data_IF_491461153483
#
_entry.id   IF_491461153483
#
_cell.length_a   1.000
_cell.length_b   1.000
_cell.length_c   1.000
_cell.angle_alpha   90.00
_cell.angle_beta   90.00
_cell.angle_gamma   90.00
#
_symmetry.space_group_name_H-M   'P 1'
#
loop_
_entity.id
_entity.type
_entity.pdbx_description
1 polymer ?
#
# COMPACT_ATOMS: atom_id res chain seq x y z
N UNK A 1 -15.04 -36.05 13.80
CA UNK A 1 -16.24 -35.23 13.75
C UNK A 1 -16.58 -34.03 15.13
N UNK A 2 -15.90 -32.82 14.68
CA UNK A 2 -16.24 -31.91 15.60
C UNK A 2 -16.09 -30.56 15.17
N UNK A 3 -17.23 -30.07 14.15
CA UNK A 3 -17.16 -28.72 13.56
C UNK A 3 -16.77 -27.85 13.90
N UNK A 4 -15.41 -26.91 14.11
CA UNK A 4 -15.30 -25.84 14.42
C UNK A 4 -16.10 -24.57 13.44
N UNK A 5 -17.20 -24.12 13.46
CA UNK A 5 -18.20 -23.35 13.14
C UNK A 5 -17.39 -22.00 13.52
N UNK A 6 -16.51 -21.36 12.98
CA UNK A 6 -15.76 -20.10 12.98
C UNK A 6 -16.19 -18.86 12.54
N UNK A 7 -17.86 -18.40 12.88
CA UNK A 7 -18.35 -17.35 12.49
C UNK A 7 -17.84 -16.48 12.30
N UNK A 8 -17.79 -16.05 10.88
CA UNK A 8 -17.27 -14.52 10.13
C UNK A 8 -18.05 -13.70 10.91
N UNK A 9 -17.26 -12.80 11.79
CA UNK A 9 -18.05 -11.42 12.55
C UNK A 9 -17.60 -10.54 11.17
N UNK A 10 -18.93 -10.53 10.33
CA UNK A 10 -19.01 -9.71 9.72
C UNK A 10 -19.07 -8.19 11.00
N UNK A 11 -18.21 -7.65 10.87
CA UNK A 11 -17.86 -6.12 11.65
C UNK A 11 -18.15 -5.15 10.79
N UNK A 12 -20.14 -5.15 10.87
CA UNK A 12 -20.44 -4.15 10.28
C UNK A 12 -20.49 -2.89 11.41
N UNK A 13 -19.07 -2.21 10.83
CA UNK A 13 -18.70 -0.92 11.51
C UNK A 13 -19.86 -0.10 10.72
N UNK A 14 -20.84 0.28 11.68
CA UNK A 14 -21.43 1.63 11.72
C UNK A 14 -20.69 2.47 11.73
N UNK A 15 -20.67 2.83 10.49
CA UNK A 15 -20.18 4.49 9.82
C UNK A 15 -20.91 5.09 10.41
N UNK A 16 -20.62 5.72 11.45
CA UNK A 16 -21.39 7.31 12.24
C UNK A 16 -20.97 8.07 11.02
N UNK A 17 -22.17 8.33 10.38
CA UNK A 17 -21.96 9.12 9.30
C UNK A 17 -21.96 10.71 9.84
N UNK A 18 -20.68 11.15 10.42
CA UNK A 18 -20.60 12.65 10.46
C UNK A 18 -21.54 13.35 9.02
N UNK A 19 -22.46 13.96 8.86
CA UNK A 19 -22.96 14.66 8.13
C UNK A 19 -22.64 15.77 7.89
N UNK A 20 -21.24 15.79 6.66
CA UNK A 20 -20.42 16.56 5.84
C UNK A 20 -21.37 16.84 5.14
N UNK A 21 -21.89 18.18 5.09
CA UNK A 21 -23.22 18.82 3.84
C UNK A 21 -21.94 18.91 2.99
N UNK A 22 -21.86 17.77 1.91
CA UNK A 22 -21.85 17.78 0.52
C UNK A 22 -22.77 18.71 -0.39
N UNK A 23 -22.12 20.07 0.34
CA UNK A 23 -22.97 21.61 -0.37
C UNK A 23 -22.24 21.40 -1.93
N UNK A 24 -21.57 21.07 -2.37
CA UNK A 24 -21.73 20.93 -3.96
C UNK A 24 -21.19 19.44 -4.39
N UNK A 25 -22.20 18.70 -4.58
CA UNK A 25 -21.66 17.09 -5.34
C UNK A 25 -20.94 17.18 -6.62
N UNK A 26 -19.25 17.36 -6.90
CA UNK A 26 -18.86 17.59 -8.06
C UNK A 26 -18.81 16.03 -8.68
N UNK A 27 -19.15 15.48 -9.52
CA UNK A 27 -18.80 14.23 -10.23
C UNK A 27 -16.76 14.42 -10.27
N UNK A 28 -16.20 13.24 -10.26
CA UNK A 28 -15.29 13.41 -11.09
C UNK A 28 -14.87 11.93 -11.38
N UNK A 29 -13.91 11.51 -12.53
CA UNK A 29 -13.69 10.35 -12.92
C UNK A 29 -12.00 10.44 -13.35
N UNK A 30 -11.74 9.41 -13.18
CA UNK A 30 -10.35 8.59 -13.37
C UNK A 30 -10.05 7.67 -14.31
N UNK A 31 -8.95 7.55 -15.76
CA UNK A 31 -8.06 6.51 -15.42
C UNK A 31 -7.18 6.69 -14.65
N UNK A 32 -6.62 5.03 -14.29
CA UNK A 32 -5.31 5.12 -13.87
C UNK A 32 -4.78 3.92 -14.54
N UNK A 33 -3.32 3.70 -14.35
CA UNK A 33 -2.74 2.51 -15.11
C UNK A 33 -1.08 2.08 -13.97
N UNK A 34 -1.26 0.66 -13.79
CA UNK A 34 -0.07 0.82 -13.25
C UNK A 34 0.53 -0.37 -13.47
N UNK A 35 1.69 -0.47 -13.67
CA UNK A 35 2.50 -1.72 -14.13
C UNK A 35 3.62 -1.59 -13.00
N UNK A 36 3.82 -2.66 -12.80
CA UNK A 36 4.77 -3.55 -12.18
C UNK A 36 5.91 -4.77 -12.47
N UNK A 37 6.90 -4.87 -11.99
CA UNK A 37 8.01 -6.02 -12.57
C UNK A 37 8.82 -6.12 -11.67
N UNK A 38 9.53 -7.55 -11.65
CA UNK A 38 10.68 -8.58 -11.07
C UNK A 38 11.68 -8.86 -11.63
N UNK A 39 12.65 -9.27 -11.05
CA UNK A 39 14.01 -9.43 -11.16
C UNK A 39 13.84 -10.99 -11.71
N UNK A 40 12.41 -11.59 -11.25
CA UNK A 40 12.00 -13.53 -11.40
C UNK A 40 11.54 -13.34 -12.84
N UNK A 41 11.06 -12.09 -13.41
CA UNK A 41 10.74 -11.79 -14.75
C UNK A 41 8.96 -12.18 -14.90
N UNK A 42 8.27 -11.57 -13.08
CA UNK A 42 6.80 -11.64 -13.24
C UNK A 42 6.70 -9.84 -14.05
N UNK A 43 5.93 -9.86 -14.58
CA UNK A 43 5.35 -8.44 -15.38
C UNK A 43 4.14 -8.36 -14.59
N UNK A 44 2.85 -7.62 -13.81
CA UNK A 44 1.73 -6.98 -13.72
C UNK A 44 1.57 -5.94 -14.11
N UNK A 45 0.25 -5.90 -15.02
CA UNK A 45 -0.64 -4.67 -15.56
C UNK A 45 -1.57 -4.57 -14.95
N UNK A 46 -1.60 -3.12 -14.40
CA UNK A 46 -3.21 -2.77 -14.20
C UNK A 46 -3.93 -2.06 -14.39
N UNK A 47 -5.46 -2.09 -14.82
CA UNK A 47 -5.97 -1.00 -15.58
C UNK A 47 -7.30 -0.19 -14.10
N UNK A 48 -7.38 0.81 -14.25
CA UNK A 48 -8.22 1.04 -13.71
C UNK A 48 -9.15 2.20 -13.99
N UNK A 49 -10.38 2.21 -14.17
CA UNK A 49 -11.39 3.63 -14.02
C UNK A 49 -12.67 3.54 -13.44
N UNK A 50 -12.62 4.39 -12.88
CA UNK A 50 -13.52 5.24 -11.66
C UNK A 50 -14.67 5.96 -11.77
N UNK A 51 -15.33 6.10 -11.22
CA UNK A 51 -16.67 7.12 -11.56
C UNK A 51 -16.64 7.62 -9.53
N UNK A 52 -16.54 8.80 -9.95
CA UNK A 52 -16.99 9.56 -8.12
C UNK A 52 -17.80 10.91 -7.87
N UNK A 53 -19.16 9.86 -7.95
CA UNK A 53 -20.10 10.91 -7.87
C UNK A 53 -20.34 11.62 -6.85
N UNK A 54 -19.42 11.69 -6.18
CA UNK A 54 -19.40 12.27 -4.65
C UNK A 54 -17.89 12.58 -4.53
N UNK A 55 -17.44 14.23 -4.80
CA UNK A 55 -15.74 14.17 -5.63
C UNK A 55 -15.52 15.71 -4.81
N UNK A 56 -15.56 15.72 -3.42
CA UNK A 56 -14.83 17.32 -2.78
C UNK A 56 -13.34 17.37 -3.02
N UNK A 57 -12.65 16.84 -3.17
CA UNK A 57 -11.17 17.08 -3.47
C UNK A 57 -10.03 15.94 -3.69
N UNK A 58 -8.96 16.38 -3.80
CA UNK A 58 -8.33 14.51 -4.15
C UNK A 58 -7.69 13.90 -2.78
N UNK A 59 -8.46 14.38 -1.93
CA UNK A 59 -8.50 13.89 -0.48
C UNK A 59 -9.63 13.57 0.09
N UNK A 60 -10.82 13.57 -0.72
CA UNK A 60 -12.34 13.73 -0.09
C UNK A 60 -12.86 13.34 -0.94
N UNK A 61 -13.52 11.97 -1.47
CA UNK A 61 -14.35 11.17 -2.31
C UNK A 61 -14.54 9.86 -2.23
N UNK A 62 -15.79 9.83 -3.22
CA UNK A 62 -16.47 8.20 -2.82
C UNK A 62 -17.10 7.88 -4.35
N UNK A 63 -17.08 6.94 -4.59
CA UNK A 63 -17.20 6.18 -5.83
C UNK A 63 -17.23 4.51 -5.87
N UNK A 64 -17.10 4.53 -7.06
CA UNK A 64 -17.05 3.04 -7.80
C UNK A 64 -15.91 3.04 -8.92
N UNK A 65 -15.18 1.95 -8.53
CA UNK A 65 -13.81 1.56 -9.67
C UNK A 65 -13.83 0.49 -10.40
N UNK A 66 -13.35 0.37 -11.64
CA UNK A 66 -13.42 -1.26 -12.14
C UNK A 66 -12.35 -1.34 -12.63
N UNK A 67 -11.66 -2.29 -12.07
CA UNK A 67 -9.85 -2.72 -12.40
C UNK A 67 -9.97 -3.85 -13.46
N UNK A 68 -9.08 -4.02 -14.19
CA UNK A 68 -8.42 -5.07 -14.95
C UNK A 68 -7.03 -5.19 -14.50
N UNK A 69 -6.78 -6.83 -14.20
CA UNK A 69 -5.43 -6.88 -13.98
C UNK A 69 -4.72 -8.03 -14.84
N UNK A 70 -3.42 -8.12 -15.31
CA UNK A 70 -3.27 -8.75 -16.25
C UNK A 70 -1.41 -9.43 -16.06
N UNK A 71 -1.37 -10.80 -15.46
CA UNK A 71 0.32 -11.18 -14.85
C UNK A 71 0.59 -11.80 -16.32
N UNK A 72 2.26 -11.74 -16.14
CA UNK A 72 2.62 -12.31 -17.30
C UNK A 72 4.23 -12.99 -16.52
N UNK A 73 4.21 -14.00 -16.80
CA UNK A 73 6.05 -14.52 -16.15
C UNK A 73 6.48 -16.12 -16.96
N UNK A 74 7.69 -15.70 -17.56
CA UNK A 74 8.10 -16.95 -18.51
C UNK A 74 6.99 -17.47 -19.72
N UNK A 75 6.12 -16.38 -19.95
CA UNK A 75 5.63 -16.91 -21.50
C UNK A 75 4.02 -17.49 -20.71
N UNK A 76 3.96 -17.54 -19.29
CA UNK A 76 2.12 -17.87 -18.77
C UNK A 76 1.33 -16.43 -18.54
N UNK A 77 0.55 -16.03 -18.68
CA UNK A 77 -0.25 -15.23 -18.82
C UNK A 77 -1.52 -15.68 -17.80
N UNK A 78 -1.87 -15.18 -16.81
CA UNK A 78 -3.26 -14.98 -15.79
C UNK A 78 -3.60 -13.94 -16.16
N UNK A 79 -4.94 -13.50 -15.91
CA UNK A 79 -5.42 -12.13 -16.00
C UNK A 79 -7.01 -12.26 -15.20
N UNK A 80 -7.15 -11.45 -14.07
CA UNK A 80 -8.12 -10.91 -13.59
C UNK A 80 -9.08 -9.47 -13.67
N UNK A 81 -10.06 -9.63 -13.05
CA UNK A 81 -11.08 -8.43 -13.07
C UNK A 81 -11.54 -8.06 -11.78
N UNK A 82 -12.70 -6.99 -11.70
CA UNK A 82 -13.16 -6.71 -10.26
C UNK A 82 -13.57 -5.21 -10.44
N UNK A 83 -14.49 -5.16 -9.41
CA UNK A 83 -15.08 -3.82 -9.23
C UNK A 83 -15.13 -3.48 -7.36
N UNK A 84 -14.98 -1.85 -7.92
CA UNK A 84 -14.23 -2.02 -6.12
C UNK A 84 -15.48 -0.88 -5.72
N UNK A 85 -15.52 -0.65 -4.73
CA UNK A 85 -16.37 1.14 -3.92
C UNK A 85 -15.71 1.00 -3.04
N UNK A 86 -15.05 2.71 -3.46
CA UNK A 86 -14.02 3.11 -2.67
C UNK A 86 -14.08 4.30 -2.31
N UNK A 87 -13.71 5.27 -1.09
CA UNK A 87 -13.52 6.30 -0.22
C UNK A 87 -12.86 6.42 0.17
N UNK A 88 -12.21 7.63 0.20
CA UNK A 88 -10.97 8.30 0.60
C UNK A 88 -11.64 9.82 1.34
N UNK A 89 -11.07 10.01 2.71
CA UNK A 89 -11.69 11.06 3.78
C UNK A 89 -10.63 11.09 4.66
N UNK A 90 -9.77 12.43 4.14
CA UNK A 90 -8.53 12.83 4.83
C UNK A 90 -8.66 14.55 4.86
N UNK A 91 -7.76 14.59 6.15
CA UNK A 91 -8.08 16.16 6.50
C UNK A 91 -7.07 16.44 5.67
N UNK A 92 -6.66 17.73 4.72
CA UNK A 92 -5.91 17.84 4.40
C UNK A 92 -4.45 19.01 4.75
N UNK A 93 -4.71 18.93 6.48
CA UNK A 93 -4.00 20.02 7.33
C UNK A 93 -3.08 18.77 7.56
N UNK A 94 -4.14 18.24 8.88
CA UNK A 94 -3.53 16.94 9.55
C UNK A 94 -2.90 15.99 8.64
N UNK A 95 -3.40 15.31 7.41
CA UNK A 95 -2.87 13.92 6.77
C UNK A 95 -4.01 12.59 7.50
N UNK A 96 -4.51 13.38 8.49
CA UNK A 96 -5.57 12.40 9.01
C UNK A 96 -6.66 11.89 8.65
N UNK A 97 -7.48 10.83 9.06
CA UNK A 97 -9.24 10.42 8.44
C UNK A 97 -8.88 9.02 8.19
N UNK A 98 -9.63 8.39 7.06
CA UNK A 98 -9.92 7.13 7.00
C UNK A 98 -10.23 7.14 5.11
N UNK A 99 -9.95 5.85 4.95
CA UNK A 99 -9.69 5.22 3.40
C UNK A 99 -10.44 3.63 3.85
N UNK A 100 -11.05 3.51 2.84
CA UNK A 100 -11.39 2.07 2.45
C UNK A 100 -11.80 2.38 1.15
N UNK A 101 -11.31 0.64 0.76
CA UNK A 101 -11.71 -0.12 -0.79
C UNK A 101 -12.46 -1.54 -0.22
N UNK A 102 -13.64 -1.61 -1.01
CA UNK A 102 -14.05 -3.25 -0.91
C UNK A 102 -14.73 -3.68 -1.97
N UNK A 103 -14.52 -4.41 -2.51
CA UNK A 103 -15.07 -5.13 -3.91
C UNK A 103 -14.61 -6.64 -4.12
N UNK A 104 -15.45 -6.84 -5.54
CA UNK A 104 -15.17 -8.58 -5.79
C UNK A 104 -14.09 -8.67 -6.85
N UNK A 105 -13.27 -9.15 -6.70
CA UNK A 105 -12.18 -8.93 -7.66
C UNK A 105 -12.12 -11.07 -8.17
N UNK A 106 -12.15 -11.15 -9.17
CA UNK A 106 -12.07 -12.07 -9.87
C UNK A 106 -10.87 -12.88 -10.33
N UNK A 107 -10.00 -13.19 -9.70
CA UNK A 107 -8.86 -13.58 -10.70
C UNK A 107 -8.80 -15.28 -10.93
N UNK A 108 -7.65 -15.58 -11.48
CA UNK A 108 -7.40 -16.85 -12.34
C UNK A 108 -8.48 -17.86 -12.48
N UNK A 109 -8.61 -18.24 -11.50
CA UNK A 109 -9.50 -19.31 -10.91
C UNK A 109 -10.84 -19.21 -9.96
N UNK A 110 -10.68 -18.34 -9.35
CA UNK A 110 -11.46 -18.04 -8.43
C UNK A 110 -11.92 -16.97 -8.25
N UNK A 111 -13.30 -16.47 -7.33
CA UNK A 111 -13.82 -15.25 -7.37
C UNK A 111 -13.38 -14.28 -5.85
N UNK A 112 -13.00 -13.25 -5.10
CA UNK A 112 -12.30 -13.05 -4.16
C UNK A 112 -12.94 -11.75 -3.18
N UNK A 113 -13.75 -11.73 -2.41
CA UNK A 113 -14.14 -10.39 -2.04
C UNK A 113 -12.88 -9.75 -1.32
N UNK A 114 -12.44 -8.71 -2.00
CA UNK A 114 -10.72 -8.32 -1.62
C UNK A 114 -11.27 -6.59 -0.74
N UNK A 115 -10.12 -6.25 -0.20
CA UNK A 115 -10.43 -4.77 -0.15
C UNK A 115 -9.36 -4.75 0.82
N UNK A 116 -9.50 -2.74 0.79
CA UNK A 116 -8.19 -2.55 2.29
C UNK A 116 -9.22 -1.52 2.72
N UNK A 117 -8.51 -1.44 4.01
CA UNK A 117 -9.26 -0.35 4.79
C UNK A 117 -7.62 0.38 5.90
N UNK A 118 -7.79 1.73 6.07
CA UNK A 118 -6.95 2.30 6.84
C UNK A 118 -7.67 3.63 7.58
N UNK A 119 -7.25 4.11 8.84
CA UNK A 119 -8.07 4.58 9.36
C UNK A 119 -7.08 5.14 10.57
N UNK A 120 -6.67 6.54 10.34
CA UNK A 120 -5.74 7.40 11.55
C UNK A 120 -6.39 8.32 12.43
N UNK A 121 -5.90 8.25 13.13
CA UNK A 121 -6.49 9.45 14.08
C UNK A 121 -5.22 10.10 15.32
N UNK A 122 -5.24 11.63 15.53
CA UNK A 122 -4.52 12.11 16.55
C UNK A 122 -5.39 11.93 17.78
N UNK A 123 -4.14 11.13 18.54
CA UNK A 123 -4.32 11.13 20.54
C UNK A 123 -4.23 12.41 21.02
N UNK A 124 -3.01 12.85 20.59
CA UNK A 124 -2.40 14.33 20.82
C UNK A 124 -1.92 15.00 20.27
N UNK A 125 -1.59 16.32 20.13
CA UNK A 125 -0.49 17.44 18.77
C UNK A 125 0.45 16.69 18.63
N UNK A 126 1.24 15.64 19.87
CA UNK A 126 2.31 14.94 19.16
C UNK A 126 1.86 13.46 19.15
N UNK A 127 0.95 12.73 19.34
CA UNK A 127 0.76 11.20 19.14
C UNK A 127 -0.29 11.47 18.18
N UNK A 128 -0.45 10.63 17.34
CA UNK A 128 -1.25 9.89 16.31
C UNK A 128 -0.60 8.49 16.04
N UNK A 129 -2.29 7.75 15.92
CA UNK A 129 -2.46 6.04 15.84
C UNK A 129 -3.26 5.86 14.20
N UNK A 130 -3.05 4.58 13.68
CA UNK A 130 -3.80 4.40 12.98
C UNK A 130 -3.78 2.73 13.31
N UNK A 131 -5.27 2.29 12.30
CA UNK A 131 -5.21 0.35 12.37
C UNK A 131 -5.57 0.19 10.56
N UNK A 132 -5.13 -0.79 10.25
CA UNK A 132 -5.09 -0.96 8.69
C UNK A 132 -5.42 -2.43 8.56
N UNK A 133 -5.95 -2.88 7.27
CA UNK A 133 -6.40 -3.94 7.20
C UNK A 133 -6.27 -3.95 5.43
N UNK A 134 -6.19 -5.37 4.92
CA UNK A 134 -5.69 -5.51 3.48
C UNK A 134 -5.87 -7.08 3.40
N UNK A 135 -7.43 -7.47 2.19
CA UNK A 135 -7.62 -8.65 1.71
C UNK A 135 -7.08 -8.73 0.06
N UNK A 136 -6.22 -9.48 -0.27
CA UNK A 136 -6.06 -9.40 -1.83
C UNK A 136 -5.32 -10.87 -2.57
N UNK A 137 -5.54 -11.27 -3.68
CA UNK A 137 -4.22 -11.96 -3.72
C UNK A 137 -2.93 -11.80 -3.82
N UNK A 138 -1.97 -12.92 -3.52
CA UNK A 138 -0.75 -13.19 -3.34
C UNK A 138 -0.35 -12.91 -4.62
N UNK A 139 0.27 -11.80 -5.10
CA UNK A 139 1.17 -11.63 -6.04
C UNK A 139 2.14 -12.32 -6.87
N UNK A 140 2.42 -13.25 -6.91
CA UNK A 140 3.56 -14.20 -7.23
C UNK A 140 2.46 -15.23 -8.64
N UNK A 141 2.96 -15.53 -9.38
CA UNK A 141 2.37 -16.75 -10.59
C UNK A 141 2.10 -18.11 -9.99
N UNK A 142 2.88 -18.65 -8.92
CA UNK A 142 2.31 -19.55 -8.51
C UNK A 142 1.56 -19.50 -7.25
N UNK A 143 1.76 -18.16 -6.54
CA UNK A 143 0.49 -18.03 -5.39
C UNK A 143 -1.09 -17.67 -6.27
N UNK A 144 -0.94 -16.72 -7.38
CA UNK A 144 -2.15 -16.64 -8.11
C UNK A 144 -3.06 -18.23 -9.37
N UNK A 145 -2.01 -18.73 -9.29
CA UNK A 145 -2.35 -20.43 -9.83
C UNK A 145 -3.28 -21.14 -8.94
N UNK A 146 -2.87 -21.10 -7.70
CA UNK A 146 -3.32 -21.51 -6.78
C UNK A 146 -4.24 -21.17 -5.93
N UNK A 147 -4.21 -19.95 -6.42
CA UNK A 147 -5.28 -19.00 -5.98
C UNK A 147 -5.49 -18.48 -4.40
N UNK A 148 -4.20 -18.23 -3.90
CA UNK A 148 -3.56 -17.77 -3.05
C UNK A 148 -3.96 -16.29 -2.81
N UNK A 149 -4.50 -15.94 -1.08
CA UNK A 149 -4.82 -15.01 -0.77
C UNK A 149 -4.15 -14.75 0.52
N UNK A 150 -4.23 -13.15 0.96
CA UNK A 150 -3.88 -13.02 2.55
C UNK A 150 -5.14 -12.25 3.15
N UNK A 151 -5.17 -12.53 4.32
CA UNK A 151 -5.28 -11.25 4.77
C UNK A 151 -4.54 -10.33 6.56
N UNK A 152 -4.68 -9.04 6.21
CA UNK A 152 -3.59 -8.99 6.81
C UNK A 152 -4.65 -7.74 7.94
N UNK A 153 -3.54 -7.51 9.40
CA UNK A 153 -4.65 -6.43 9.92
C UNK A 153 -3.24 -6.33 10.25
N UNK A 154 -3.56 -4.69 11.06
CA UNK A 154 -2.29 -4.23 11.89
C UNK A 154 -2.50 -3.12 12.41
N UNK A 155 -1.40 -2.16 12.74
CA UNK A 155 -1.93 -0.92 13.67
C UNK A 155 0.02 -0.10 13.46
N UNK A 156 -0.31 1.04 13.23
CA UNK A 156 0.64 2.06 13.40
C UNK A 156 0.03 3.24 15.01
N UNK A 157 1.53 3.50 15.28
CA UNK A 157 1.87 4.95 15.99
C UNK A 157 3.05 5.91 15.65
N UNK A 158 2.56 6.45 15.44
CA UNK A 158 3.71 7.80 15.07
C UNK A 158 3.57 8.95 16.54
N UNK A 159 4.87 9.25 17.02
CA UNK A 159 5.27 10.08 18.04
C UNK A 159 6.21 11.10 17.74
N UNK A 160 5.73 12.53 17.52
CA UNK A 160 6.52 13.55 17.43
C UNK A 160 7.53 13.72 18.90
N UNK A 161 8.28 13.26 19.05
CA UNK A 161 9.46 13.60 20.41
C UNK A 161 9.62 14.88 20.75
N UNK A 162 9.94 15.82 19.17
CA UNK A 162 10.62 17.18 18.93
C UNK A 162 10.17 17.36 17.86
N UNK A 163 10.14 18.83 17.72
CA UNK A 163 9.49 19.22 16.53
C UNK A 163 10.15 18.99 14.59
N UNK A 164 11.29 18.70 15.18
CA UNK A 164 12.26 17.76 14.13
C UNK A 164 12.35 16.81 14.39
N UNK A 165 11.69 15.61 15.19
CA UNK A 165 11.90 14.08 15.44
C UNK A 165 10.53 13.44 15.31
N UNK A 166 10.31 12.66 15.15
CA UNK A 166 9.74 11.76 15.28
C UNK A 166 10.02 10.13 14.74
N UNK A 167 9.13 9.68 15.76
CA UNK A 167 9.44 8.08 16.32
C UNK A 167 8.09 7.37 15.18
N UNK A 168 8.40 6.65 14.75
CA UNK A 168 6.94 5.53 14.45
C UNK A 168 6.95 3.91 14.15
N UNK A 169 6.02 3.40 14.81
CA UNK A 169 6.02 2.08 14.91
C UNK A 169 5.11 1.86 14.22
N UNK A 170 5.15 0.57 13.55
CA UNK A 170 4.35 -0.58 13.56
C UNK A 170 4.24 -2.04 13.65
N UNK A 171 3.19 -2.85 13.48
CA UNK A 171 2.69 -4.01 14.01
C UNK A 171 1.89 -4.54 12.90
N UNK A 172 2.15 -5.66 12.24
CA UNK A 172 1.02 -6.43 11.41
C UNK A 172 1.39 -8.03 11.87
N UNK A 173 0.26 -8.80 11.53
CA UNK A 173 -0.47 -10.01 11.39
C UNK A 173 -0.74 -10.46 10.10
N UNK A 174 -0.36 -11.26 9.04
CA UNK A 174 -0.73 -11.86 7.67
C UNK A 174 -1.14 -13.07 8.21
N UNK A 175 -2.52 -13.56 7.96
CA UNK A 175 -2.76 -15.10 7.34
C UNK A 175 -2.88 -15.04 5.78
N UNK A 176 -2.22 -15.95 4.71
CA UNK A 176 -2.93 -16.75 4.14
C UNK A 176 -3.30 -17.81 4.09
N UNK A 177 -4.22 -18.18 2.73
CA UNK A 177 -5.38 -18.92 2.75
C UNK A 177 -4.90 -20.48 2.15
N UNK A 178 -3.14 -20.74 2.45
CA UNK A 178 -2.50 -21.76 2.07
C UNK A 178 -2.31 -22.29 3.75
N UNK A 179 -2.86 -21.53 4.46
CA UNK A 179 -2.22 -22.23 6.14
C UNK A 179 -1.08 -21.23 6.40
N UNK A 180 -0.30 -20.60 5.82
CA UNK A 180 0.77 -19.40 6.33
C UNK A 180 0.77 -18.31 6.69
N UNK A 181 1.30 -17.95 7.78
CA UNK A 181 1.40 -16.77 8.38
C UNK A 181 2.32 -15.93 8.77
N UNK A 182 2.55 -14.91 9.10
CA UNK A 182 3.12 -13.45 9.01
C UNK A 182 3.22 -12.78 10.28
N UNK A 183 4.22 -12.56 10.90
CA UNK A 183 4.44 -11.15 11.64
C UNK A 183 5.11 -10.34 11.30
N UNK A 184 5.08 -8.72 11.16
CA UNK A 184 5.99 -8.14 10.62
C UNK A 184 6.23 -6.89 11.89
N UNK A 185 6.92 -6.66 12.69
CA UNK A 185 7.25 -5.09 12.96
C UNK A 185 7.99 -4.26 12.13
N UNK A 186 8.14 -3.30 12.42
CA UNK A 186 8.41 -2.06 12.23
C UNK A 186 8.79 -0.60 12.53
N UNK A 187 10.27 -0.21 13.17
CA UNK A 187 10.60 0.92 13.60
C UNK A 187 11.10 1.67 12.40
N UNK A 188 10.66 3.23 13.22
CA UNK A 188 11.37 4.74 12.06
C UNK A 188 11.43 5.49 12.28
N UNK A 189 12.67 6.10 12.33
CA UNK A 189 13.19 7.70 13.09
C UNK A 189 13.45 8.71 11.90
N UNK A 190 12.33 9.19 12.24
CA UNK A 190 12.60 10.63 11.00
C UNK A 190 13.18 11.50 11.50
N UNK A 191 13.92 12.41 11.24
CA UNK A 191 14.71 13.61 11.31
C UNK A 191 14.61 14.86 10.44
N UNK A 192 13.90 15.90 10.56
CA UNK A 192 13.58 17.06 9.42
C UNK A 192 15.01 17.72 9.81
N UNK A 193 15.77 16.97 8.73
CA UNK A 193 17.28 17.79 8.58
C UNK A 193 17.11 19.26 8.46
N UNK A 194 16.45 19.55 6.85
CA UNK A 194 16.40 21.08 6.60
C UNK A 194 14.73 20.90 6.65
N UNK A 195 14.41 21.61 7.11
CA UNK A 195 12.89 21.47 6.88
C UNK A 195 12.52 23.01 5.80
N UNK A 196 13.40 23.45 5.65
CA UNK A 196 13.26 24.87 4.41
C UNK A 196 13.07 24.24 3.27
N UNK A 197 14.02 23.16 2.89
CA UNK A 197 14.38 22.42 1.48
C UNK A 197 13.22 21.31 1.88
N UNK A 198 12.58 20.58 2.78
CA UNK A 198 11.82 19.59 2.72
C UNK A 198 12.61 18.19 3.07
N UNK A 199 13.80 17.61 3.42
CA UNK A 199 14.83 17.15 3.34
C UNK A 199 15.14 16.66 4.47
N UNK A 200 14.56 14.99 4.96
CA UNK A 200 14.74 14.25 5.67
C UNK A 200 15.99 13.25 6.13
N UNK A 201 16.21 13.03 7.24
CA UNK A 201 17.41 11.80 7.20
C UNK A 201 16.12 10.66 7.97
N UNK A 202 16.39 9.76 7.72
CA UNK A 202 15.35 8.55 8.39
C UNK A 202 16.49 7.73 8.48
N UNK A 203 16.14 6.72 10.14
CA UNK A 203 16.40 5.30 9.80
C UNK A 203 15.53 4.14 10.56
N UNK A 204 15.25 3.32 9.68
CA UNK A 204 14.48 1.89 9.74
C UNK A 204 15.17 1.10 9.90
N UNK A 205 14.03 -0.17 11.04
CA UNK A 205 14.23 -1.65 10.89
C UNK A 205 13.30 -2.11 10.42
N UNK A 206 12.72 -3.33 10.36
CA UNK A 206 11.96 -4.43 9.66
C UNK A 206 12.42 -5.88 10.42
N UNK A 207 11.65 -6.14 11.36
CA UNK A 207 11.47 -7.29 11.42
C UNK A 207 10.22 -8.89 11.14
N UNK A 208 10.64 -9.47 10.53
CA UNK A 208 9.90 -10.38 9.81
C UNK A 208 9.48 -11.27 10.32
N UNK A 209 8.56 -12.32 11.10
CA UNK A 209 8.70 -13.55 11.06
C UNK A 209 7.69 -14.37 10.87
N UNK A 210 7.90 -15.47 9.36
CA UNK A 210 6.89 -16.35 8.67
C UNK A 210 7.09 -17.73 9.38
N UNK A 211 6.07 -18.82 8.68
CA UNK A 211 6.61 -20.17 8.96
C UNK A 211 7.76 -20.85 8.35
N UNK A 212 7.89 -22.15 9.64
CA UNK A 212 9.22 -22.61 9.30
C UNK A 212 8.60 -23.81 8.22
N UNK A 213 9.62 -24.73 7.75
CA UNK A 213 9.60 -26.07 6.90
C UNK A 213 8.50 -26.19 5.77
N UNK A 214 8.23 -25.01 5.16
CA UNK A 214 7.19 -24.77 4.01
C UNK A 214 7.30 -25.69 2.87
N UNK A 215 6.89 -26.75 2.77
CA UNK A 215 7.06 -27.65 1.67
C UNK A 215 7.16 -27.02 0.65
N UNK A 216 6.45 -26.30 0.12
CA UNK A 216 6.11 -25.82 -1.28
C UNK A 216 5.99 -24.05 -0.86
N UNK A 217 7.16 -23.32 -1.69
CA UNK A 217 7.26 -22.09 -1.73
C UNK A 217 6.52 -21.03 -2.79
N UNK A 218 5.81 -20.69 -2.98
CA UNK A 218 4.88 -20.16 -3.82
C UNK A 218 5.22 -18.31 -3.72
N UNK A 219 5.28 -17.91 -2.91
CA UNK A 219 5.95 -16.63 -2.18
C UNK A 219 7.09 -16.32 -0.93
N UNK A 220 7.31 -14.91 -1.34
CA UNK A 220 8.43 -15.10 -0.41
C UNK A 220 7.75 -14.73 1.22
N UNK A 221 8.30 -15.74 2.19
CA UNK A 221 7.89 -15.71 3.44
C UNK A 221 8.52 -16.28 4.46
N UNK A 222 10.29 -15.79 4.30
CA UNK A 222 11.06 -16.39 5.21
C UNK A 222 10.70 -16.76 6.98
N UNK A 223 11.44 -17.82 7.09
CA UNK A 223 10.92 -17.90 8.84
C UNK A 223 11.28 -16.58 9.57
N UNK A 224 12.48 -16.17 9.31
CA UNK A 224 12.77 -14.86 9.87
C UNK A 224 13.66 -13.65 8.80
N UNK A 225 13.28 -12.60 8.52
CA UNK A 225 13.82 -11.65 8.23
C UNK A 225 14.00 -10.21 8.91
N UNK A 226 15.21 -9.59 8.89
CA UNK A 226 15.21 -8.66 10.05
C UNK A 226 16.33 -7.57 8.32
N UNK A 227 15.35 -6.60 8.59
CA UNK A 227 16.10 -5.52 7.55
C UNK A 227 16.38 -3.77 8.15
N UNK A 228 17.74 -3.22 7.82
CA UNK A 228 18.21 -2.22 8.44
C UNK A 228 18.44 -1.46 7.72
N UNK A 229 18.20 -0.15 7.19
CA UNK A 229 17.82 0.63 6.31
C UNK A 229 18.21 2.15 6.28
N UNK A 230 19.16 3.34 5.85
CA UNK A 230 18.95 4.41 6.06
C UNK A 230 18.39 5.20 4.84
N UNK A 231 17.48 6.68 5.07
CA UNK A 231 17.19 6.42 3.85
C UNK A 231 17.10 8.54 4.04
N UNK A 232 17.50 9.00 2.73
CA UNK A 232 17.24 10.11 2.43
C UNK A 232 15.47 10.76 1.81
N UNK A 233 14.73 11.73 2.18
CA UNK A 233 13.72 11.81 2.28
C UNK A 233 13.75 13.29 1.56
N UNK A 234 13.09 13.62 0.54
CA UNK A 234 13.01 14.69 -0.10
C UNK A 234 10.92 15.53 -0.66
N UNK A 235 10.79 16.84 0.36
CA UNK A 235 9.87 16.91 -0.23
C UNK A 235 9.72 18.33 -0.59
N UNK A 236 9.06 18.57 -1.35
CA UNK A 236 8.86 20.05 -2.08
C UNK A 236 7.38 20.33 -2.85
N UNK A 237 6.75 21.29 -2.60
CA UNK A 237 5.95 22.43 -3.16
C UNK A 237 6.16 23.27 -4.10
N UNK A 238 6.07 23.32 -5.15
CA UNK A 238 6.91 24.62 -6.17
C UNK A 238 5.52 24.41 -6.87
N UNK A 239 4.66 25.89 -7.33
CA UNK A 239 3.68 25.86 -8.41
C UNK A 239 2.24 25.19 -7.85
N UNK A 240 2.04 24.69 -6.60
CA UNK A 240 1.04 23.74 -6.74
C UNK A 240 1.77 22.67 -7.14
N UNK A 241 2.65 22.13 -7.35
CA UNK A 241 3.35 20.74 -7.79
C UNK A 241 3.50 20.40 -6.12
N UNK A 242 3.04 18.91 -6.31
CA UNK A 242 3.73 18.28 -5.23
C UNK A 242 5.18 17.20 -5.82
N UNK A 243 6.30 17.24 -4.75
CA UNK A 243 7.06 16.27 -5.27
C UNK A 243 7.22 15.49 -3.52
N UNK A 244 7.82 14.13 -4.16
CA UNK A 244 8.08 13.85 -3.04
C UNK A 244 9.55 12.63 -3.80
N UNK A 245 10.44 12.49 -2.98
CA UNK A 245 11.07 11.50 -3.51
C UNK A 245 12.19 10.91 -2.14
N UNK A 246 12.63 9.11 -2.37
CA UNK A 246 13.34 8.75 -1.28
C UNK A 246 14.14 8.24 -2.00
N UNK A 247 15.62 7.94 -1.12
CA UNK A 247 16.68 7.36 -1.89
C UNK A 247 17.00 6.24 -0.38
N UNK A 248 17.41 4.99 -0.46
CA UNK A 248 17.31 4.28 0.60
C UNK A 248 18.90 3.31 0.22
N UNK A 249 19.42 2.72 1.78
CA UNK A 249 20.35 1.78 1.45
C UNK A 249 20.78 1.54 2.66
N UNK A 250 20.95 0.02 2.96
CA UNK A 250 20.38 -0.70 4.09
C UNK A 250 21.29 -2.49 3.73
N UNK A 251 21.17 -3.26 4.41
CA UNK A 251 21.25 -4.56 4.71
C UNK A 251 19.79 -5.06 5.92
N UNK A 252 19.79 -6.16 4.70
CA UNK A 252 19.03 -7.59 5.07
C UNK A 252 19.45 -8.52 5.34
N UNK A 253 19.06 -9.57 6.27
CA UNK A 253 19.72 -11.00 6.67
C UNK A 253 18.08 -11.76 6.81
N UNK A 254 18.31 -12.87 6.16
CA UNK A 254 17.27 -13.89 6.16
C UNK A 254 18.15 -15.10 7.28
N UNK A 255 17.40 -15.80 8.30
CA UNK A 255 17.67 -16.71 9.09
C UNK A 255 18.54 -17.71 8.24
N UNK A 256 19.73 -18.13 8.83
CA UNK A 256 20.55 -18.98 8.07
C UNK A 256 21.09 -19.06 6.82
N UNK A 257 21.31 -17.30 6.38
CA UNK A 257 21.91 -16.98 5.14
C UNK A 257 22.26 -15.77 5.04
N UNK A 258 23.47 -15.43 4.33
CA UNK A 258 24.75 -14.45 4.46
C UNK A 258 23.21 -13.02 4.07
N UNK A 259 23.99 -12.01 4.97
CA UNK A 259 23.37 -10.77 4.55
C UNK A 259 23.43 -9.61 3.31
N UNK A 260 22.31 -9.92 2.58
CA UNK A 260 22.48 -8.94 1.30
C UNK A 260 22.39 -7.50 1.65
N UNK A 261 22.52 -6.62 0.41
CA UNK A 261 21.97 -5.15 0.19
C UNK A 261 20.13 -5.58 0.13
N UNK A 262 19.50 -3.82 0.47
CA UNK A 262 18.59 -3.30 0.54
C UNK A 262 18.50 -2.31 0.24
N UNK A 263 18.13 -1.51 -1.10
CA UNK A 263 18.17 -0.13 -1.46
C UNK A 263 16.87 0.30 -1.89
N UNK A 264 16.34 1.28 -2.02
CA UNK A 264 15.32 1.73 -2.25
C UNK A 264 15.70 3.35 -2.93
N UNK A 265 14.50 3.40 -4.21
CA UNK A 265 14.69 4.44 -4.84
C UNK A 265 12.98 4.71 -4.84
N UNK A 266 12.83 6.18 -4.83
CA UNK A 266 10.92 6.07 -5.32
C UNK A 266 10.90 7.97 -5.28
N UNK A 267 9.86 8.01 -5.93
CA UNK A 267 9.59 9.56 -6.71
C UNK A 267 7.73 9.28 -6.69
N UNK A 268 7.23 10.33 -6.63
CA UNK A 268 5.86 10.62 -6.44
C UNK A 268 5.65 12.05 -6.94
N UNK A 269 5.00 12.59 -7.99
CA UNK A 269 4.58 13.67 -8.36
C UNK A 269 3.08 13.61 -8.13
N UNK A 270 2.55 15.08 -7.64
CA UNK A 270 1.30 15.32 -8.11
C UNK A 270 1.34 16.85 -8.57
N UNK A 271 0.41 16.93 -9.96
CA UNK A 271 0.61 17.99 -10.68
C UNK A 271 -0.46 19.46 -9.83
N UNK A 272 -0.47 20.50 -9.96
CA UNK A 272 -2.13 21.41 -9.58
C UNK A 272 -2.96 20.82 -10.36
N UNK A 273 -4.38 21.60 -9.96
CA UNK A 273 -5.26 21.22 -10.53
C UNK A 273 -5.34 22.30 -11.35
N UNK A 274 -5.31 21.95 -12.60
CA UNK A 274 -5.47 22.73 -13.70
C UNK A 274 -6.93 22.98 -14.15
N UNK A 275 -7.97 23.59 -14.37
CA UNK A 275 -9.04 23.58 -15.05
C UNK A 275 -9.75 22.87 -14.28
N UNK A 276 -10.18 21.77 -14.91
CA UNK A 276 -11.04 20.19 -14.30
C UNK A 276 -9.88 19.30 -13.76
N UNK A 277 -8.82 19.32 -14.12
CA UNK A 277 -8.08 18.16 -14.32
C UNK A 277 -6.49 18.40 -12.92
N UNK A 278 -6.52 17.13 -12.91
CA UNK A 278 -4.84 16.90 -12.37
C UNK A 278 -4.86 15.39 -12.39
N UNK A 279 -3.41 14.86 -11.84
CA UNK A 279 -2.20 13.88 -12.52
C UNK A 279 -1.52 13.89 -11.31
N UNK A 280 -1.24 12.31 -10.88
CA UNK A 280 -0.59 11.88 -10.18
C UNK A 280 0.30 10.62 -10.99
N UNK A 281 1.51 10.39 -10.20
CA UNK A 281 2.39 9.76 -10.86
C UNK A 281 3.27 9.20 -9.65
N UNK A 282 3.42 7.97 -9.58
CA UNK A 282 4.59 7.38 -8.79
C UNK A 282 5.18 6.39 -9.51
N UNK A 283 6.78 6.63 -9.32
CA UNK A 283 7.78 5.04 -9.51
C UNK A 283 8.44 4.50 -8.47
N UNK A 284 8.90 3.55 -8.72
CA UNK A 284 10.08 3.37 -7.85
C UNK A 284 10.69 1.79 -8.00
N UNK A 285 11.65 1.94 -7.33
CA UNK A 285 12.57 0.51 -7.36
C UNK A 285 12.96 0.25 -6.21
N UNK A 286 12.81 -1.56 -5.64
CA UNK A 286 13.55 -1.46 -4.54
C UNK A 286 13.95 -2.91 -4.84
N UNK A 287 15.59 -2.92 -4.14
CA UNK A 287 16.36 -4.40 -4.06
C UNK A 287 16.08 -5.02 -3.11
N UNK A 288 15.65 -6.14 -2.86
CA UNK A 288 15.62 -6.24 -1.37
C UNK A 288 15.98 -8.69 -1.51
N UNK A 289 15.73 -9.48 -1.52
CA UNK A 289 15.86 -11.00 -1.40
C UNK A 289 14.27 -11.21 -1.56
N UNK A 290 13.98 -12.45 -2.50
CA UNK A 290 12.92 -12.71 -3.30
C UNK A 290 12.83 -14.41 -2.94
N UNK A 291 12.13 -15.37 -3.58
CA UNK A 291 12.14 -16.05 -3.26
C UNK A 291 13.40 -17.07 -3.70
N UNK A 292 13.63 -16.39 -4.79
CA UNK A 292 14.87 -17.23 -5.64
C UNK A 292 16.18 -16.76 -5.31
N UNK A 293 16.56 -16.18 -4.25
CA UNK A 293 17.66 -15.80 -3.49
C UNK A 293 18.13 -13.89 -3.43
N UNK A 294 19.45 -13.69 -3.21
CA UNK A 294 19.40 -12.61 -2.77
C UNK A 294 19.36 -11.34 -4.29
N UNK A 295 18.98 -10.00 -4.24
CA UNK A 295 19.22 -9.41 -5.80
C UNK A 295 17.88 -9.40 -6.24
N UNK A 296 16.92 -9.68 -5.46
CA UNK A 296 15.51 -9.35 -6.03
C UNK A 296 15.18 -7.74 -6.55
N UNK A 297 14.74 -7.57 -7.08
CA UNK A 297 14.79 -6.05 -7.60
C UNK A 297 13.29 -6.52 -8.26
N UNK A 298 12.55 -5.03 -7.21
CA UNK A 298 11.03 -4.46 -7.93
C UNK A 298 10.81 -3.37 -8.13
N UNK A 299 10.04 -3.07 -9.38
CA UNK A 299 9.81 -1.88 -9.92
C UNK A 299 8.46 -1.74 -10.01
N UNK A 300 8.40 -0.51 -10.34
CA UNK A 300 6.92 -0.14 -10.43
C UNK A 300 6.66 1.27 -10.35
N UNK A 301 5.30 1.31 -11.74
CA UNK A 301 5.10 2.97 -11.88
C UNK A 301 3.40 3.16 -12.18
N UNK A 302 2.80 3.70 -11.63
CA UNK A 302 1.66 4.33 -11.35
C UNK A 302 1.45 5.29 -11.77
N UNK A 303 0.05 5.48 -12.99
CA UNK A 303 -0.07 6.62 -13.48
C UNK A 303 -1.87 7.01 -12.94
N UNK A 304 -2.07 8.16 -12.44
CA UNK A 304 -3.63 8.41 -12.32
C UNK A 304 -3.79 9.65 -12.78
N UNK A 305 -4.52 9.96 -13.80
CA UNK A 305 -5.53 11.10 -14.16
C UNK A 305 -7.04 11.34 -13.50
N UNK A 306 -7.31 12.98 -12.76
CA UNK A 306 -8.39 12.72 -12.61
C UNK A 306 -9.19 14.38 -13.09
N UNK A 307 -10.25 14.20 -13.66
CA UNK A 307 -10.98 14.94 -14.34
C UNK A 307 -12.24 15.22 -13.38
N UNK A 308 -12.61 16.24 -12.89
CA UNK A 308 -13.89 16.78 -12.64
C UNK A 308 -14.41 17.05 -13.40
N UNK A 309 -16.03 16.71 -13.29
CA UNK A 309 -17.37 16.94 -14.30
C UNK A 309 -17.83 18.06 -13.49
N UNK A 310 -17.52 19.24 -14.39
CA UNK A 310 -18.89 20.65 -13.80
C UNK A 310 -19.85 20.45 -14.59
N UNK A 311 -21.29 20.49 -13.43
CA UNK A 311 -22.71 20.23 -13.81
C UNK A 311 -22.93 22.05 -14.40
#
# INVERSE_FOLDING_TARGET
MKHNILSVACIALLASASTTTWANNTWATYPAWSRSSDSDGLVINKWFAGALPMYGSGLSWRGVEWQQQRYEQNGQQLSGHGVNYTVQETDATTGLGYNYKIGINQGPHQTLVNGDWSWNKAFSSQLQWGLFASRDWVESMAALQDSVHYDLVGGNIDYQVHPRLTLIGSVAQTRFSDGQNRQQQRARVVFDAWPEQGITLQASQKHQIGEKDVAVRRYFNPEQLDETMGVVGWRRRFEGWQWYARLGSGRQHVVNEASTPARLAELQISSPVRGNSYFKLRAGESETRGINGPGYVYRYFDVQWIWRLER
#
